data_IF_164124159376
#
_entry.id   IF_164124159376
#
_cell.length_a   1.000
_cell.length_b   1.000
_cell.length_c   1.000
_cell.angle_alpha   90.00
_cell.angle_beta   90.00
_cell.angle_gamma   90.00
#
_symmetry.space_group_name_H-M   'P 1'
#
loop_
_entity.id
_entity.type
_entity.pdbx_description
1 polymer ?
#
# COMPACT_ATOMS: atom_id res chain seq x y z
N UNK A 1 -16.51 12.77 9.69
CA UNK A 1 -15.30 11.96 8.80
C UNK A 1 -15.28 10.74 8.99
N UNK A 2 -15.41 9.57 7.98
CA UNK A 2 -15.34 8.25 7.87
C UNK A 2 -13.97 8.00 8.60
N UNK A 3 -13.10 7.04 9.19
CA UNK A 3 -11.99 6.65 9.76
C UNK A 3 -11.08 6.30 8.18
N UNK A 4 -12.01 5.70 7.41
CA UNK A 4 -11.36 4.94 6.35
C UNK A 4 -11.35 5.53 5.41
N UNK A 5 -10.90 5.50 4.27
CA UNK A 5 -10.53 5.82 2.84
C UNK A 5 -12.65 5.36 2.27
N UNK A 6 -13.33 6.27 1.65
CA UNK A 6 -14.53 5.47 0.77
C UNK A 6 -14.31 5.43 -0.34
N UNK A 7 -15.37 4.76 -1.26
CA UNK A 7 -15.44 4.85 -2.86
C UNK A 7 -15.90 6.37 -2.81
N UNK A 8 -16.32 7.31 -1.96
CA UNK A 8 -16.24 8.64 -3.00
C UNK A 8 -14.69 9.63 -2.52
N UNK A 9 -13.96 9.15 -1.63
CA UNK A 9 -12.57 9.91 -1.58
C UNK A 9 -11.81 9.19 -3.19
N UNK A 10 -12.10 8.19 -3.46
CA UNK A 10 -10.99 7.33 -4.40
C UNK A 10 -11.28 8.31 -5.75
N UNK A 11 -13.16 8.45 -5.96
CA UNK A 11 -13.31 8.68 -7.14
C UNK A 11 -12.73 10.63 -7.13
N UNK A 12 -13.27 11.10 -5.65
CA UNK A 12 -12.36 13.22 -5.48
C UNK A 12 -11.11 13.11 -5.98
N UNK A 13 -10.12 11.55 -5.12
CA UNK A 13 -8.90 11.86 -5.82
C UNK A 13 -8.35 12.07 -7.47
N UNK A 14 -9.17 10.69 -7.82
CA UNK A 14 -9.54 10.54 -9.31
C UNK A 14 -9.63 12.07 -9.81
N UNK A 15 -10.71 12.54 -9.52
CA UNK A 15 -11.36 13.67 -10.30
C UNK A 15 -10.32 15.38 -10.42
N UNK A 16 -9.36 15.27 -9.06
CA UNK A 16 -8.58 15.85 -8.66
C UNK A 16 -7.50 15.76 -9.40
N UNK A 17 -6.53 14.81 -9.49
CA UNK A 17 -5.55 14.65 -10.27
C UNK A 17 -5.93 14.80 -11.63
N UNK A 18 -6.98 14.39 -12.31
CA UNK A 18 -7.67 14.36 -13.63
C UNK A 18 -7.45 15.91 -14.01
N UNK A 19 -7.90 16.77 -13.42
CA UNK A 19 -8.04 18.51 -13.55
C UNK A 19 -6.99 19.05 -13.12
N UNK A 20 -5.78 18.40 -12.04
CA UNK A 20 -4.72 19.08 -12.39
C UNK A 20 -3.52 18.88 -13.32
N UNK A 21 -4.33 17.22 -13.93
CA UNK A 21 -3.07 17.16 -15.17
C UNK A 21 -3.29 17.48 -16.52
N UNK A 22 -4.86 18.62 -16.46
CA UNK A 22 -5.59 19.16 -17.40
C UNK A 22 -5.23 20.21 -17.33
N UNK A 23 -5.21 20.98 -16.00
CA UNK A 23 -4.17 22.18 -16.00
C UNK A 23 -3.31 21.88 -16.55
N UNK A 24 -2.20 21.32 -16.12
CA UNK A 24 -0.55 20.49 -16.52
C UNK A 24 -0.68 20.86 -18.08
N UNK A 25 -1.71 19.92 -18.57
CA UNK A 25 -1.22 20.17 -20.00
C UNK A 25 -1.84 21.53 -20.64
N UNK A 26 -2.58 22.06 -19.92
CA UNK A 26 -3.44 23.86 -20.64
C UNK A 26 -2.08 24.52 -20.61
N UNK A 27 -0.90 23.94 -19.70
CA UNK A 27 0.48 25.52 -19.64
C UNK A 27 0.50 25.24 -21.35
N UNK A 28 0.69 27.11 -21.84
CA UNK A 28 1.52 27.33 -22.88
C UNK A 28 2.62 26.42 -22.81
N UNK A 29 3.19 25.77 -24.05
CA UNK A 29 4.47 25.39 -24.78
C UNK A 29 5.09 26.48 -24.84
N UNK A 30 5.63 27.23 -24.14
CA UNK A 30 6.92 28.05 -24.66
C UNK A 30 7.52 27.48 -25.52
N UNK A 31 8.15 27.71 -26.42
CA UNK A 31 9.04 27.33 -27.44
C UNK A 31 10.55 27.43 -27.17
N UNK A 32 11.27 26.57 -26.93
CA UNK A 32 12.81 26.06 -26.89
C UNK A 32 13.26 27.61 -27.24
N UNK A 33 13.56 28.70 -26.36
CA UNK A 33 14.51 29.73 -26.36
C UNK A 33 15.71 29.80 -27.67
N UNK A 34 15.15 30.53 -28.52
CA UNK A 34 16.44 30.44 -29.46
C UNK A 34 17.22 31.22 -28.71
N UNK A 35 18.74 30.79 -28.55
CA UNK A 35 19.72 31.52 -27.70
C UNK A 35 20.33 32.70 -28.81
N UNK A 36 19.64 34.23 -28.36
CA UNK A 36 20.72 35.06 -28.81
C UNK A 36 21.91 35.37 -27.89
N UNK A 37 23.23 35.04 -28.66
CA UNK A 37 24.22 35.94 -28.07
C UNK A 37 24.15 37.09 -27.88
N UNK A 38 25.00 37.88 -26.53
CA UNK A 38 24.96 39.31 -26.43
C UNK A 38 24.42 40.79 -25.33
N UNK A 39 24.30 41.16 -25.23
CA UNK A 39 25.53 41.10 -24.27
C UNK A 39 25.72 41.65 -22.51
N UNK A 40 25.85 42.03 -21.84
CA UNK A 40 26.14 42.25 -20.24
C UNK A 40 25.94 43.34 -20.15
N UNK A 41 24.54 43.90 -19.58
CA UNK A 41 24.44 44.88 -18.79
C UNK A 41 24.08 44.92 -17.11
N UNK A 42 25.00 45.42 -16.11
CA UNK A 42 24.71 46.41 -14.92
C UNK A 42 23.28 46.47 -14.65
N UNK A 43 23.20 45.87 -13.39
CA UNK A 43 22.84 46.88 -11.93
C UNK A 43 21.86 47.77 -12.06
N UNK A 44 20.41 47.56 -12.08
CA UNK A 44 19.65 48.49 -11.52
C UNK A 44 18.33 47.83 -11.28
N UNK A 45 17.60 48.03 -10.02
CA UNK A 45 16.62 48.45 -9.38
C UNK A 45 14.88 48.02 -10.38
N UNK A 46 14.42 46.67 -9.21
CA UNK A 46 13.12 47.50 -8.79
C UNK A 46 11.90 46.26 -9.79
N UNK A 47 11.78 45.34 -8.99
CA UNK A 47 10.43 44.32 -8.77
C UNK A 47 10.26 43.01 -8.15
N UNK A 48 10.49 43.09 -7.39
CA UNK A 48 10.32 42.11 -6.50
C UNK A 48 8.66 42.22 -5.52
N UNK A 49 7.87 40.99 -6.10
CA UNK A 49 6.81 40.65 -6.06
C UNK A 49 6.39 40.21 -4.40
N UNK A 50 7.50 40.58 -3.81
CA UNK A 50 7.18 40.02 -1.99
C UNK A 50 7.77 41.19 -1.45
N UNK A 51 7.60 41.72 -0.49
CA UNK A 51 8.35 42.84 0.50
C UNK A 51 9.55 42.39 0.84
N UNK A 52 10.66 42.66 0.13
CA UNK A 52 11.93 42.64 1.27
C UNK A 52 11.98 43.54 2.46
N UNK A 53 12.14 42.73 3.76
CA UNK A 53 12.31 43.10 5.00
C UNK A 53 13.60 44.40 5.01
N UNK A 54 13.62 45.29 4.24
CA UNK A 54 14.91 46.53 4.12
C UNK A 54 13.96 47.17 5.27
N UNK A 55 13.14 47.34 5.71
CA UNK A 55 12.93 49.07 6.44
C UNK A 55 11.89 48.49 7.80
N UNK A 56 11.93 47.96 8.60
CA UNK A 56 11.11 47.56 9.57
C UNK A 56 11.65 48.05 10.98
N UNK A 57 11.00 49.20 11.94
CA UNK A 57 10.85 50.13 12.61
C UNK A 57 11.86 50.78 13.00
N UNK A 58 12.46 51.25 11.91
CA UNK A 58 13.23 51.98 11.43
C UNK A 58 14.94 52.33 11.90
N UNK A 59 15.19 50.84 11.76
CA UNK A 59 16.47 50.61 11.80
C UNK A 59 16.98 49.80 10.17
N UNK A 60 17.51 50.52 9.53
CA UNK A 60 18.33 49.91 8.66
C UNK A 60 19.42 48.99 8.79
N UNK A 61 19.06 48.19 8.58
CA UNK A 61 19.65 46.60 8.62
C UNK A 61 20.39 46.43 7.86
N UNK A 62 21.50 47.41 7.13
CA UNK A 62 22.61 47.16 6.40
C UNK A 62 23.51 45.57 6.67
N UNK A 63 23.86 45.15 5.82
CA UNK A 63 25.08 44.22 5.89
C UNK A 63 26.00 44.17 6.72
N UNK A 64 26.68 45.62 6.18
CA UNK A 64 27.88 46.01 6.87
C UNK A 64 27.87 46.27 8.41
N UNK A 65 26.42 47.14 9.27
CA UNK A 65 25.85 47.42 10.26
C UNK A 65 26.02 46.22 10.88
N UNK A 66 25.40 45.12 10.63
CA UNK A 66 25.23 44.08 11.75
C UNK A 66 26.78 43.49 11.63
N UNK A 67 27.54 43.06 10.61
CA UNK A 67 29.02 42.43 11.16
C UNK A 67 29.43 43.22 12.01
N UNK A 68 29.44 44.70 12.17
CA UNK A 68 30.54 45.44 12.89
C UNK A 68 29.81 45.56 14.58
N UNK A 69 28.28 45.39 14.86
CA UNK A 69 27.70 45.40 16.40
C UNK A 69 27.40 43.63 16.46
N UNK A 70 27.02 42.97 15.55
CA UNK A 70 27.08 41.22 15.87
C UNK A 70 28.22 40.32 15.41
N UNK A 71 29.27 39.94 15.42
CA UNK A 71 30.23 39.16 14.36
C UNK A 71 29.57 37.71 14.65
N UNK A 72 28.72 37.21 15.50
CA UNK A 72 28.52 35.55 15.49
C UNK A 72 27.31 35.09 14.34
N UNK A 73 26.42 36.59 13.89
CA UNK A 73 25.43 36.23 12.96
C UNK A 73 25.98 36.56 11.40
N UNK A 74 27.31 36.63 11.35
CA UNK A 74 27.67 36.41 9.93
C UNK A 74 28.03 35.25 9.38
N UNK A 75 27.61 34.22 9.43
CA UNK A 75 27.91 32.93 9.36
C UNK A 75 26.28 32.21 8.90
N UNK A 76 25.43 32.64 8.94
CA UNK A 76 24.51 32.54 8.67
C UNK A 76 23.69 32.21 7.10
N UNK A 77 24.62 32.94 6.64
CA UNK A 77 24.14 33.42 5.11
C UNK A 77 24.81 32.76 3.89
N UNK A 78 24.69 31.73 3.93
CA UNK A 78 24.87 30.79 2.40
C UNK A 78 24.05 31.06 1.50
N UNK A 79 23.81 31.19 0.60
CA UNK A 79 22.84 30.39 -0.46
C UNK A 79 22.70 29.13 -0.81
N UNK A 80 21.82 28.74 -0.55
CA UNK A 80 21.55 27.20 -0.98
C UNK A 80 22.14 26.78 -2.41
N UNK A 81 23.03 26.51 -2.69
CA UNK A 81 23.52 25.48 -3.61
C UNK A 81 23.41 24.24 -2.90
N UNK A 82 22.88 23.44 -3.82
CA UNK A 82 22.81 21.80 -3.27
C UNK A 82 24.28 21.07 -2.89
N UNK A 83 24.59 21.34 -1.69
CA UNK A 83 25.14 20.13 -1.09
C UNK A 83 25.01 18.83 -1.06
N UNK A 84 26.21 17.86 -1.32
CA UNK A 84 25.76 16.90 -1.27
C UNK A 84 25.80 16.22 0.14
N UNK A 85 25.33 15.86 0.89
CA UNK A 85 25.32 15.68 2.78
C UNK A 85 26.73 14.71 2.36
N UNK A 86 27.34 14.89 2.87
CA UNK A 86 27.98 13.21 3.99
C UNK A 86 27.69 12.75 4.65
N UNK A 87 27.59 11.49 4.36
CA UNK A 87 27.30 10.38 5.05
C UNK A 87 28.04 10.56 6.11
N UNK A 88 28.15 11.15 7.53
CA UNK A 88 28.36 11.21 8.36
C UNK A 88 27.89 9.53 9.37
N UNK A 89 28.54 8.61 9.74
CA UNK A 89 28.10 7.32 10.25
C UNK A 89 27.81 7.75 11.52
N UNK A 90 26.42 8.60 11.59
CA UNK A 90 25.70 8.01 12.63
C UNK A 90 24.23 7.49 12.06
N UNK A 91 24.35 6.30 12.33
CA UNK A 91 23.46 5.47 12.22
C UNK A 91 22.36 5.51 12.86
N UNK A 92 21.54 6.71 12.99
CA UNK A 92 20.33 6.75 13.10
C UNK A 92 19.58 5.53 12.65
N UNK A 93 19.57 3.88 12.92
CA UNK A 93 19.24 3.17 12.33
C UNK A 93 17.40 3.24 12.50
N UNK A 94 16.90 3.51 11.65
CA UNK A 94 15.35 3.17 11.10
C UNK A 94 14.90 1.76 11.27
N UNK A 95 13.72 1.70 12.28
CA UNK A 95 13.67 0.27 12.90
C UNK A 95 13.59 -0.91 11.86
N UNK A 96 14.43 -1.81 12.02
CA UNK A 96 14.90 -2.94 11.54
C UNK A 96 14.47 -3.61 10.42
N UNK A 97 13.16 -3.41 10.95
CA UNK A 97 12.07 -3.94 9.80
C UNK A 97 11.87 -3.00 8.38
N UNK A 98 11.45 -2.00 8.35
CA UNK A 98 11.61 -1.08 7.13
C UNK A 98 11.74 -0.94 6.02
N UNK A 99 13.15 -1.75 6.07
CA UNK A 99 13.33 -2.31 4.58
C UNK A 99 13.07 -3.62 4.59
N UNK A 100 12.05 -4.52 5.46
CA UNK A 100 11.65 -6.30 5.17
C UNK A 100 11.19 -5.88 3.71
N UNK A 101 11.51 -7.25 3.15
CA UNK A 101 10.99 -7.60 1.42
C UNK A 101 9.54 -8.27 2.38
N UNK A 102 9.63 -8.49 3.07
CA UNK A 102 8.18 -8.71 3.52
C UNK A 102 7.48 -7.82 4.02
N UNK A 103 7.04 -6.77 4.84
CA UNK A 103 6.57 -5.49 5.17
C UNK A 103 6.00 -5.22 3.51
N UNK A 104 6.53 -4.68 2.91
CA UNK A 104 6.83 -4.41 1.63
C UNK A 104 5.68 -4.68 0.77
N UNK A 105 5.87 -6.30 0.95
CA UNK A 105 4.99 -6.92 0.02
C UNK A 105 3.32 -7.72 1.30
N UNK A 106 3.53 -7.53 2.09
CA UNK A 106 2.17 -8.01 3.15
C UNK A 106 1.18 -6.52 3.36
N UNK A 107 2.23 -5.29 3.20
CA UNK A 107 1.25 -4.04 3.55
C UNK A 107 0.21 -3.79 2.86
N UNK A 108 -0.93 -3.96 3.91
CA UNK A 108 -2.48 -4.20 3.91
C UNK A 108 -2.86 -2.57 4.04
N UNK A 109 -2.98 -1.52 2.96
CA UNK A 109 -3.41 -0.10 2.86
C UNK A 109 -4.85 -0.07 3.30
N UNK A 110 -5.53 -1.11 3.42
CA UNK A 110 -7.27 -0.98 3.88
C UNK A 110 -7.30 0.26 3.26
N UNK A 111 -6.95 0.48 2.05
CA UNK A 111 -7.50 1.72 0.59
C UNK A 111 -8.23 1.07 -0.10
N UNK A 112 -9.09 1.89 -0.80
CA UNK A 112 -10.01 1.71 -2.06
C UNK A 112 -8.82 1.87 -3.22
N UNK A 113 -8.98 0.73 -4.32
CA UNK A 113 -8.22 1.16 -5.27
C UNK A 113 -9.19 0.34 -6.65
N UNK A 114 -9.15 0.88 -7.78
CA UNK A 114 -9.78 0.49 -8.96
C UNK A 114 -9.08 -0.39 -9.97
N UNK A 115 -9.40 -1.52 -9.94
CA UNK A 115 -8.80 -3.17 -11.31
C UNK A 115 -9.44 -2.77 -12.35
N UNK A 116 -8.40 -3.02 -13.45
CA UNK A 116 -9.12 -3.57 -14.54
C UNK A 116 -8.90 -4.88 -15.19
N UNK A 117 -10.09 -5.65 -15.15
CA UNK A 117 -10.21 -7.56 -15.57
C UNK A 117 -10.34 -7.61 -16.55
N UNK A 118 -9.50 -8.33 -17.29
CA UNK A 118 -10.45 -9.41 -18.39
C UNK A 118 -10.49 -10.68 -18.16
N UNK A 119 -11.16 -11.38 -19.16
CA UNK A 119 -12.06 -12.65 -19.21
C UNK A 119 -10.54 -13.39 -20.26
N UNK A 120 -10.54 -14.72 -19.58
CA UNK A 120 -10.03 -15.32 -20.23
C UNK A 120 -10.15 -15.93 -21.44
N UNK A 121 -10.01 -17.49 -22.26
CA UNK A 121 -10.12 -17.88 -23.71
C UNK A 121 -11.50 -18.77 -23.16
N UNK A 122 -11.54 -19.13 -22.09
CA UNK A 122 -13.52 -19.61 -21.72
C UNK A 122 -14.36 -18.81 -21.45
N UNK A 123 -13.94 -17.60 -21.07
CA UNK A 123 -15.00 -16.13 -20.69
C UNK A 123 -14.87 -16.09 -19.48
N UNK A 124 -14.03 -16.56 -18.14
CA UNK A 124 -14.19 -16.34 -17.05
C UNK A 124 -12.86 -15.30 -16.86
N UNK A 125 -12.75 -15.33 -15.34
CA UNK A 125 -12.01 -14.45 -14.64
C UNK A 125 -11.10 -14.77 -13.71
N UNK A 126 -11.49 -16.22 -13.26
CA UNK A 126 -10.44 -16.82 -11.71
C UNK A 126 -11.26 -16.36 -10.60
N UNK A 127 -12.12 -16.03 -10.30
CA UNK A 127 -12.87 -15.32 -9.48
C UNK A 127 -13.95 -15.74 -8.48
N UNK A 128 -13.81 -16.59 -7.15
CA UNK A 128 -14.97 -16.48 -6.67
C UNK A 128 -15.38 -15.84 -5.10
N UNK A 129 -16.63 -15.78 -5.31
CA UNK A 129 -16.86 -14.36 -4.10
C UNK A 129 -18.00 -14.93 -3.36
N UNK A 130 -17.83 -14.00 -1.65
CA UNK A 130 -19.05 -15.00 -0.82
C UNK A 130 -19.51 -13.38 -0.11
N UNK A 131 -21.04 -13.47 -0.05
CA UNK A 131 -21.56 -12.26 0.49
C UNK A 131 -21.42 -12.03 1.85
N UNK A 132 -20.84 -11.34 2.60
CA UNK A 132 -20.67 -11.47 4.30
C UNK A 132 -21.26 -9.81 4.56
N UNK A 133 -22.07 -9.54 5.51
CA UNK A 133 -22.66 -8.51 6.18
C UNK A 133 -23.31 -7.52 5.10
N UNK A 134 -23.70 -7.82 4.08
CA UNK A 134 -24.03 -6.92 3.17
C UNK A 134 -22.65 -6.49 2.07
N UNK A 135 -21.76 -7.15 2.32
CA UNK A 135 -20.54 -7.12 1.32
C UNK A 135 -20.27 -8.23 0.65
N UNK A 136 -19.55 -8.04 -0.41
CA UNK A 136 -19.42 -8.89 -1.15
C UNK A 136 -17.25 -9.29 -1.02
N UNK A 137 -16.92 -10.58 -0.73
CA UNK A 137 -15.66 -10.80 -0.24
C UNK A 137 -15.20 -11.32 -1.44
N UNK A 138 -14.05 -11.61 -1.94
CA UNK A 138 -13.14 -12.44 -2.97
C UNK A 138 -12.63 -13.74 -1.23
N UNK A 139 -12.84 -14.97 -1.92
CA UNK A 139 -12.84 -16.12 -1.15
C UNK A 139 -12.02 -17.28 -1.89
N UNK A 140 -11.72 -17.16 -3.20
CA UNK A 140 -11.20 -17.80 -4.09
C UNK A 140 -10.22 -16.76 -5.18
N UNK A 141 -8.89 -16.81 -5.50
CA UNK A 141 -8.46 -16.49 -6.59
C UNK A 141 -7.06 -17.48 -7.37
N UNK A 142 -7.88 -17.54 -8.54
CA UNK A 142 -7.59 -18.67 -9.44
C UNK A 142 -6.30 -18.44 -9.74
N UNK A 143 -5.02 -19.42 -9.47
CA UNK A 143 -3.73 -19.20 -10.03
C UNK A 143 -3.69 -18.82 -11.17
N UNK A 144 -2.69 -17.95 -12.06
CA UNK A 144 -2.59 -16.98 -13.14
C UNK A 144 -3.90 -17.16 -13.58
N UNK A 145 -4.93 -16.30 -13.38
CA UNK A 145 -6.03 -16.18 -13.63
C UNK A 145 -6.13 -14.54 -13.78
N UNK A 146 -6.56 -14.24 -14.84
CA UNK A 146 -6.92 -12.62 -14.82
C UNK A 146 -7.31 -11.36 -13.36
N UNK A 147 -8.18 -12.52 -12.62
CA UNK A 147 -7.91 -11.90 -11.60
C UNK A 147 -6.78 -11.63 -10.69
N UNK A 148 -5.93 -12.95 -10.76
CA UNK A 148 -4.60 -12.59 -9.69
C UNK A 148 -3.56 -11.87 -10.87
N UNK A 149 -3.44 -11.80 -12.13
CA UNK A 149 -2.63 -10.89 -12.88
C UNK A 149 -3.51 -9.47 -12.84
N UNK A 150 -4.71 -9.36 -11.88
CA UNK A 150 -5.11 -7.63 -11.65
C UNK A 150 -4.79 -7.44 -10.03
N UNK A 151 -4.20 -8.31 -9.85
CA UNK A 151 -3.69 -8.21 -7.91
C UNK A 151 -4.97 -8.37 -7.11
N UNK A 152 -5.89 -9.45 -7.12
CA UNK A 152 -6.89 -9.44 -6.78
C UNK A 152 -6.56 -10.33 -5.55
N UNK A 153 -6.85 -10.29 -4.14
CA UNK A 153 -6.29 -11.48 -3.08
C UNK A 153 -7.56 -11.89 -2.37
N UNK A 154 -7.19 -13.32 -1.88
CA UNK A 154 -8.54 -13.53 -0.77
C UNK A 154 -8.57 -12.15 0.30
N UNK A 155 -9.72 -12.14 0.91
CA UNK A 155 -10.14 -11.06 2.09
C UNK A 155 -10.93 -9.36 1.28
N UNK A 156 -10.21 -9.46 -0.07
CA UNK A 156 -10.49 -8.55 -0.98
C UNK A 156 -11.93 -8.06 -0.77
N UNK A 157 -12.72 -6.85 -0.26
CA UNK A 157 -14.02 -6.33 -0.67
C UNK A 157 -14.34 -5.51 -1.68
N UNK A 158 -15.13 -6.41 -2.90
CA UNK A 158 -15.53 -5.76 -3.78
C UNK A 158 -16.85 -4.39 -3.40
N UNK A 159 -16.40 -3.59 -4.21
CA UNK A 159 -17.31 -1.78 -4.07
C UNK A 159 -18.28 -1.97 -5.12
N UNK A 160 -17.96 -2.27 -6.12
CA UNK A 160 -18.40 -1.92 -7.42
C UNK A 160 -17.73 -2.61 -8.13
N UNK A 161 -18.44 -2.73 -9.56
CA UNK A 161 -18.40 -3.80 -10.53
C UNK A 161 -19.27 -2.89 -11.95
N UNK A 162 -18.35 -2.64 -12.64
CA UNK A 162 -18.80 -1.51 -13.93
C UNK A 162 -19.23 -0.35 -13.73
N UNK A 163 -19.16 0.23 -12.59
CA UNK A 163 -20.06 1.64 -12.18
C UNK A 163 -21.09 1.22 -10.98
N UNK A 164 -21.53 -0.14 -10.64
CA UNK A 164 -22.40 -1.01 -10.14
C UNK A 164 -21.66 -1.22 -8.86
N UNK A 165 -22.97 -0.76 -7.87
CA UNK A 165 -22.61 -1.18 -6.50
C UNK A 165 -23.08 -2.40 -6.17
N UNK A 166 -22.42 -3.24 -5.76
CA UNK A 166 -22.22 -4.58 -5.43
C UNK A 166 -23.02 -5.00 -3.78
N UNK A 167 -23.05 -3.31 -3.20
CA UNK A 167 -23.70 -4.50 -2.22
C UNK A 167 -25.17 -4.96 -1.72
N UNK A 168 -24.84 -5.81 -1.27
CA UNK A 168 -26.14 -6.65 -0.82
C UNK A 168 -26.39 -8.12 -1.97
N UNK A 169 -25.39 -7.33 -3.05
CA UNK A 169 -25.79 -8.98 -3.89
C UNK A 169 -25.41 -10.19 -2.92
N UNK A 170 -25.78 -11.33 -4.15
CA UNK A 170 -26.21 -12.40 -3.90
C UNK A 170 -24.71 -12.99 -4.64
N UNK A 171 -24.31 -14.09 -4.23
CA UNK A 171 -22.98 -14.55 -5.10
C UNK A 171 -23.51 -14.39 -6.32
N UNK A 172 -24.40 -15.43 -6.83
CA UNK A 172 -24.94 -15.83 -8.10
C UNK A 172 -24.80 -14.90 -8.92
N UNK A 173 -25.52 -13.57 -8.27
CA UNK A 173 -25.82 -12.05 -9.03
C UNK A 173 -24.75 -11.75 -9.52
N UNK A 174 -23.42 -11.65 -8.34
CA UNK A 174 -21.87 -10.92 -9.01
C UNK A 174 -21.64 -11.77 -10.23
N UNK A 175 -22.17 -13.20 -9.91
CA UNK A 175 -21.22 -14.28 -11.20
C UNK A 175 -21.81 -13.37 -12.29
N UNK A 176 -23.63 -13.79 -11.95
CA UNK A 176 -24.07 -12.97 -13.47
C UNK A 176 -23.44 -11.59 -14.21
N UNK A 177 -23.34 -10.72 -13.05
CA UNK A 177 -22.79 -9.85 -13.29
C UNK A 177 -21.40 -9.58 -14.44
N UNK A 178 -20.47 -10.46 -13.32
CA UNK A 178 -19.55 -10.71 -14.49
C UNK A 178 -19.67 -11.53 -15.70
N UNK A 179 -20.33 -12.70 -16.11
CA UNK A 179 -20.33 -12.89 -16.93
C UNK A 179 -20.81 -12.26 -18.18
N UNK A 180 -22.02 -11.65 -18.24
CA UNK A 180 -22.95 -10.32 -18.78
C UNK A 180 -21.81 -8.87 -19.08
N UNK A 181 -20.63 -8.96 -18.08
CA UNK A 181 -19.43 -7.89 -18.42
C UNK A 181 -18.80 -7.97 -19.72
N UNK A 182 -18.30 -7.21 -20.74
CA UNK A 182 -17.54 -7.58 -21.63
C UNK A 182 -15.74 -8.31 -21.21
N UNK A 183 -15.40 -8.58 -22.27
CA UNK A 183 -14.19 -10.15 -22.66
C UNK A 183 -13.40 -8.48 -21.76
N UNK A 184 -12.87 -7.86 -22.18
CA UNK A 184 -11.68 -6.64 -21.63
C UNK A 184 -12.58 -5.37 -21.27
N UNK A 185 -11.93 -5.30 -20.17
CA UNK A 185 -12.45 -4.04 -19.43
C UNK A 185 -13.62 -3.67 -18.53
N UNK A 186 -13.16 -4.78 -17.75
CA UNK A 186 -14.13 -5.06 -16.67
C UNK A 186 -13.11 -4.19 -15.51
N UNK A 187 -14.31 -3.16 -15.28
CA UNK A 187 -13.85 -2.12 -13.91
C UNK A 187 -14.31 -2.56 -12.46
N UNK A 188 -13.53 -3.13 -11.50
CA UNK A 188 -13.78 -3.10 -9.88
C UNK A 188 -13.04 -2.15 -9.53
N UNK A 189 -13.76 -1.84 -8.09
CA UNK A 189 -13.63 -1.18 -7.00
C UNK A 189 -13.51 -1.46 -6.41
N UNK A 190 -12.17 -2.09 -5.36
CA UNK A 190 -12.25 -2.78 -4.10
C UNK A 190 -11.36 -2.52 -3.49
N UNK A 191 -11.47 -2.52 -1.98
CA UNK A 191 -11.22 -2.49 -0.83
C UNK A 191 -10.39 -3.17 -0.24
N UNK A 192 -8.89 -2.87 0.06
CA UNK A 192 -7.94 -3.64 0.57
C UNK A 192 -7.98 -4.60 1.68
N UNK A 193 -8.91 -5.79 1.52
CA UNK A 193 -8.51 -6.75 2.76
C UNK A 193 -8.55 -6.36 4.15
N UNK A 194 -10.01 -5.75 4.11
CA UNK A 194 -10.56 -4.79 5.56
C UNK A 194 -10.70 -5.69 6.54
N UNK A 195 -10.42 -7.07 6.73
CA UNK A 195 -10.42 -7.93 8.11
C UNK A 195 -9.10 -8.39 8.65
N UNK A 196 -8.24 -8.01 7.40
CA UNK A 196 -6.79 -8.70 7.57
C UNK A 196 -5.99 -7.78 8.86
N UNK A 197 -5.11 -8.62 9.19
CA UNK A 197 -4.01 -7.78 10.32
C UNK A 197 -2.84 -8.23 9.73
N UNK A 198 -1.86 -7.08 9.70
CA UNK A 198 -0.48 -7.39 9.19
C UNK A 198 0.66 -7.29 10.59
N UNK A 199 1.56 -8.48 11.17
CA UNK A 199 1.94 -8.22 12.38
C UNK A 199 3.90 -8.76 11.73
N UNK A 200 4.35 -7.86 12.14
CA UNK A 200 6.10 -8.00 11.93
C UNK A 200 6.39 -8.91 13.26
N UNK A 201 6.61 -9.60 13.15
CA UNK A 201 7.88 -10.52 14.01
C UNK A 201 9.01 -10.68 13.95
N UNK A 202 9.84 -10.84 15.19
CA UNK A 202 11.23 -11.15 14.68
C UNK A 202 11.38 -12.60 15.13
N UNK A 203 12.36 -13.64 14.58
CA UNK A 203 12.79 -14.80 15.46
C UNK A 203 13.68 -14.53 16.72
N UNK A 204 13.70 -15.08 17.56
CA UNK A 204 14.72 -15.66 18.31
C UNK A 204 15.73 -16.13 17.98
N UNK A 205 17.34 -15.95 19.00
CA UNK A 205 17.99 -16.71 18.49
C UNK A 205 18.39 -18.35 18.35
N UNK A 206 16.99 -19.04 18.44
CA UNK A 206 16.56 -20.25 18.22
C UNK A 206 15.85 -20.65 16.96
N UNK A 207 15.31 -18.97 15.95
CA UNK A 207 14.76 -19.34 15.03
C UNK A 207 13.28 -18.95 15.32
N UNK A 208 12.74 -18.96 16.35
CA UNK A 208 11.10 -18.97 16.78
C UNK A 208 10.89 -18.09 16.80
N UNK A 209 9.59 -17.73 16.59
CA UNK A 209 9.01 -16.28 16.36
C UNK A 209 8.01 -16.49 18.01
N UNK A 210 7.44 -17.92 18.10
CA UNK A 210 6.70 -17.48 19.48
C UNK A 210 5.23 -18.09 19.41
N UNK A 211 4.37 -18.58 18.03
CA UNK A 211 3.26 -18.69 18.25
C UNK A 211 3.21 -20.32 17.34
N UNK A 212 2.21 -21.26 17.93
CA UNK A 212 1.55 -22.62 17.54
C UNK A 212 0.13 -21.94 16.79
N UNK A 213 0.39 -23.02 15.21
CA UNK A 213 -0.63 -23.30 15.08
C UNK A 213 -0.70 -24.44 14.60
N UNK A 214 -2.21 -24.52 13.70
CA UNK A 214 -3.04 -26.12 13.45
C UNK A 214 -4.01 -26.00 12.36
N UNK A 215 -3.94 -26.53 11.23
CA UNK A 215 -4.62 -26.33 9.69
C UNK A 215 -4.21 -24.59 9.68
N UNK A 216 -3.65 -23.68 9.69
CA UNK A 216 -3.81 -22.21 9.52
C UNK A 216 -3.97 -21.87 10.98
N UNK A 217 -4.60 -21.98 11.16
CA UNK A 217 -5.72 -21.64 12.89
C UNK A 217 -4.00 -21.26 13.87
N UNK A 218 -3.83 -19.71 14.56
CA UNK A 218 -2.80 -19.92 15.91
C UNK A 218 -3.75 -20.40 16.93
N UNK A 219 -3.38 -21.27 17.56
CA UNK A 219 -3.90 -21.69 18.70
C UNK A 219 -3.72 -21.13 20.21
N UNK A 220 -1.79 -21.25 20.00
CA UNK A 220 -1.14 -20.71 21.30
C UNK A 220 0.00 -19.93 20.60
N UNK A 221 0.08 -18.98 22.17
CA UNK A 221 1.15 -18.19 22.14
C UNK A 221 1.96 -18.30 22.94
N UNK A 222 4.07 -18.74 23.24
CA UNK A 222 4.69 -18.37 23.74
C UNK A 222 5.11 -16.96 24.41
N UNK A 223 5.12 -17.67 25.83
CA UNK A 223 5.29 -16.30 26.62
C UNK A 223 6.99 -15.47 26.31
N UNK A 224 7.03 -14.29 26.89
CA UNK A 224 7.75 -13.90 26.54
C UNK A 224 8.21 -13.67 24.76
N UNK A 225 8.04 -14.15 24.15
CA UNK A 225 8.15 -14.70 22.62
C UNK A 225 8.23 -13.15 21.81
N UNK A 226 8.67 -12.94 20.52
CA UNK A 226 7.66 -11.85 19.38
C UNK A 226 6.44 -11.67 19.70
N UNK A 227 5.61 -12.87 19.24
CA UNK A 227 4.05 -13.52 18.85
C UNK A 227 3.69 -12.05 20.03
N UNK A 228 4.03 -12.52 21.50
CA UNK A 228 3.45 -12.02 22.84
C UNK A 228 3.88 -10.81 22.69
N UNK A 229 5.28 -9.78 22.39
CA UNK A 229 4.84 -8.71 22.33
C UNK A 229 4.56 -7.53 20.88
N UNK A 230 4.28 -8.58 19.74
CA UNK A 230 3.75 -7.45 18.49
C UNK A 230 1.84 -8.20 18.72
N UNK A 231 1.71 -8.61 20.08
CA UNK A 231 0.10 -8.91 20.15
C UNK A 231 -0.67 -9.67 19.28
N UNK A 232 0.05 -11.04 18.49
CA UNK A 232 -0.38 -11.91 18.31
C UNK A 232 -1.77 -12.44 18.35
N UNK A 233 -3.02 -12.95 18.27
CA UNK A 233 -4.23 -13.45 18.70
C UNK A 233 -4.29 -14.56 18.36
N UNK A 234 -4.67 -15.52 19.53
CA UNK A 234 -5.04 -16.71 19.10
C UNK A 234 -6.50 -16.73 18.56
N UNK A 235 -7.00 -17.91 17.50
CA UNK A 235 -8.08 -17.77 17.10
C UNK A 235 -8.62 -17.22 16.15
N UNK A 236 -7.05 -16.61 15.26
CA UNK A 236 -6.65 -16.15 14.06
C UNK A 236 -6.39 -17.16 13.00
N UNK A 237 -6.49 -17.01 11.90
CA UNK A 237 -6.13 -17.90 10.65
C UNK A 237 -5.49 -17.22 10.32
N UNK A 238 -3.84 -17.75 9.72
CA UNK A 238 -2.83 -16.98 8.62
C UNK A 238 -3.36 -17.07 7.17
N UNK A 239 -3.29 -15.77 6.67
CA UNK A 239 -3.37 -16.08 5.68
C UNK A 239 -2.16 -15.93 4.66
N UNK A 240 -0.99 -14.87 5.41
CA UNK A 240 0.18 -14.53 4.59
C UNK A 240 1.22 -14.69 4.92
N UNK A 241 2.15 -15.48 4.83
CA UNK A 241 3.88 -14.91 5.44
C UNK A 241 4.88 -14.63 4.73
N UNK A 242 5.41 -13.60 4.90
CA UNK A 242 6.35 -12.22 4.00
C UNK A 242 5.82 -12.32 2.56
N UNK A 243 4.54 -12.03 2.77
CA UNK A 243 3.40 -11.69 1.86
C UNK A 243 3.11 -13.12 0.55
N UNK A 244 3.54 -14.14 1.04
CA UNK A 244 3.25 -15.11 0.15
C UNK A 244 1.77 -15.77 0.89
N UNK A 245 1.23 -16.29 0.22
CA UNK A 245 -0.27 -16.74 0.46
C UNK A 245 0.13 -18.17 0.94
N UNK A 246 -0.55 -18.48 2.10
CA UNK A 246 -0.77 -19.70 2.58
C UNK A 246 -1.97 -20.29 2.85
N UNK A 247 -3.10 -19.72 2.46
CA UNK A 247 -4.60 -20.35 2.27
C UNK A 247 -4.15 -21.20 2.01
N UNK A 248 -4.80 -22.63 2.47
CA UNK A 248 -4.87 -24.10 1.66
C UNK A 248 -3.59 -24.68 2.42
N UNK A 249 -2.69 -24.55 2.59
CA UNK A 249 -1.16 -25.00 2.59
C UNK A 249 -1.35 -26.06 3.69
N UNK A 250 -0.60 -27.09 3.74
CA UNK A 250 -0.38 -27.99 4.78
C UNK A 250 0.07 -27.28 5.46
N UNK A 251 0.37 -27.20 7.41
CA UNK A 251 0.82 -26.42 8.02
C UNK A 251 2.56 -26.84 8.05
N UNK A 252 3.16 -28.21 7.18
CA UNK A 252 4.31 -28.47 7.10
C UNK A 252 5.11 -27.33 6.34
N UNK A 253 4.30 -27.17 5.08
CA UNK A 253 4.53 -26.60 4.23
C UNK A 253 4.93 -24.81 4.65
N UNK A 254 3.99 -24.08 5.60
CA UNK A 254 3.73 -22.84 5.96
C UNK A 254 5.06 -22.79 7.26
N UNK A 255 4.85 -23.69 7.92
CA UNK A 255 6.32 -23.94 8.84
C UNK A 255 7.51 -23.77 7.85
N UNK A 256 7.69 -24.27 6.68
CA UNK A 256 9.39 -24.03 5.99
C UNK A 256 9.26 -22.57 5.87
N UNK A 257 8.15 -21.93 5.32
CA UNK A 257 8.30 -20.65 4.79
C UNK A 257 8.55 -19.72 5.82
N UNK A 258 7.70 -20.07 7.37
CA UNK A 258 8.66 -19.48 7.92
C UNK A 258 9.90 -19.57 8.83
N UNK A 259 10.45 -20.81 8.65
CA UNK A 259 11.93 -20.91 8.93
C UNK A 259 12.92 -20.81 7.64
N UNK A 260 12.63 -20.38 6.54
CA UNK A 260 13.09 -19.75 5.55
C UNK A 260 13.01 -18.65 5.45
N UNK A 261 11.70 -17.63 5.80
CA UNK A 261 12.18 -16.66 6.36
C UNK A 261 13.70 -16.06 6.82
N UNK A 262 13.70 -14.64 6.57
CA UNK A 262 14.85 -13.86 7.65
C UNK A 262 14.62 -13.72 8.98
N UNK A 263 15.37 -12.85 9.91
CA UNK A 263 15.42 -12.59 11.27
C UNK A 263 14.05 -12.00 11.28
N UNK A 264 13.50 -11.35 10.23
CA UNK A 264 12.03 -10.64 10.85
C UNK A 264 11.53 -11.24 9.52
N UNK A 265 9.88 -11.61 10.25
CA UNK A 265 9.11 -12.25 9.34
C UNK A 265 7.71 -11.22 9.58
N UNK A 266 6.87 -11.14 8.67
CA UNK A 266 5.58 -10.40 8.68
C UNK A 266 5.09 -11.53 8.17
N UNK A 267 3.65 -11.49 8.84
CA UNK A 267 2.48 -12.59 9.04
C UNK A 267 1.28 -11.81 8.38
N UNK A 268 0.39 -11.89 7.67
CA UNK A 268 -0.71 -11.84 7.71
C UNK A 268 -1.82 -12.42 8.59
N UNK A 269 -2.57 -12.06 9.57
CA UNK A 269 -4.01 -12.79 9.99
C UNK A 269 -5.33 -12.47 9.69
N UNK A 270 -6.08 -13.16 9.75
CA UNK A 270 -7.86 -13.00 9.95
C UNK A 270 -8.39 -13.39 11.27
N UNK A 271 -9.58 -13.04 11.88
CA UNK A 271 -10.17 -13.76 12.60
C UNK A 271 -10.85 -14.83 12.23
N UNK A 272 -11.03 -15.99 12.46
CA UNK A 272 -11.02 -17.06 12.14
C UNK A 272 -12.51 -17.39 12.05
N UNK A 273 -13.02 -17.06 12.96
CA UNK A 273 -14.98 -16.64 12.97
C UNK A 273 -15.38 -16.18 11.23
N UNK A 274 -14.55 -15.23 10.50
CA UNK A 274 -14.22 -14.59 9.32
C UNK A 274 -13.76 -15.36 8.62
N UNK A 275 -13.12 -15.92 8.32
CA UNK A 275 -12.30 -16.83 7.55
C UNK A 275 -13.04 -18.30 7.20
N UNK A 276 -13.85 -18.88 8.50
CA UNK A 276 -14.95 -19.74 8.44
C UNK A 276 -15.88 -19.46 7.55
N UNK A 277 -16.38 -18.37 7.66
CA UNK A 277 -17.39 -18.04 6.93
C UNK A 277 -17.26 -17.67 5.50
N UNK A 278 -16.02 -16.91 4.77
CA UNK A 278 -15.31 -16.78 3.73
C UNK A 278 -15.46 -18.08 3.24
N UNK A 279 -14.64 -18.91 3.41
CA UNK A 279 -14.57 -20.73 3.02
C UNK A 279 -15.90 -21.43 3.30
N UNK A 280 -16.48 -21.21 3.95
CA UNK A 280 -17.96 -21.95 4.21
C UNK A 280 -18.64 -22.53 2.77
N UNK A 281 -19.03 -23.57 3.15
CA UNK A 281 -19.38 -24.87 1.60
C UNK A 281 -18.75 -24.84 0.32
N UNK A 282 -17.22 -24.09 0.79
CA UNK A 282 -16.44 -24.38 -0.83
C UNK A 282 -15.33 -25.75 -0.55
N UNK A 283 -15.71 -26.88 -1.14
CA UNK A 283 -15.02 -28.02 -1.20
C UNK A 283 -13.48 -27.64 -0.69
N UNK A 284 -12.68 -28.41 0.59
CA UNK A 284 -11.26 -27.92 0.90
C UNK A 284 -9.99 -28.25 -0.14
N UNK A 285 -10.76 -29.37 -0.80
CA UNK A 285 -9.98 -29.52 -2.09
C UNK A 285 -9.67 -28.46 -3.44
N UNK A 286 -10.72 -27.69 -3.36
CA UNK A 286 -10.47 -26.51 -4.33
C UNK A 286 -9.81 -25.39 -4.04
N UNK A 287 -9.91 -24.86 -2.49
CA UNK A 287 -8.96 -24.23 -2.41
C UNK A 287 -7.61 -24.44 -2.32
N UNK A 288 -7.35 -25.95 -1.78
CA UNK A 288 -5.48 -26.42 -2.12
C UNK A 288 -5.31 -26.41 -3.24
N UNK A 289 -5.62 -26.66 -4.48
CA UNK A 289 -5.62 -27.35 -5.52
C UNK A 289 -5.31 -26.04 -6.56
N UNK A 290 -6.27 -24.61 -6.34
CA UNK A 290 -6.66 -23.83 -7.17
C UNK A 290 -6.02 -21.86 -6.52
N UNK A 291 -5.66 -22.12 -5.01
CA UNK A 291 -5.70 -20.72 -4.74
C UNK A 291 -4.51 -20.13 -5.25
N UNK A 292 -4.31 -18.97 -5.67
CA UNK A 292 -3.19 -18.42 -6.05
C UNK A 292 -2.31 -18.60 -4.78
N UNK A 293 -0.61 -18.58 -4.69
CA UNK A 293 -0.05 -18.55 -3.89
C UNK A 293 1.62 -18.15 -4.42
N UNK A 294 1.12 -17.27 -5.51
CA UNK A 294 2.34 -16.34 -5.94
C UNK A 294 2.96 -15.69 -5.20
N UNK A 295 4.49 -15.21 -5.24
CA UNK A 295 4.42 -13.91 -4.22
C UNK A 295 4.64 -12.45 -4.65
N UNK A 296 3.64 -11.75 -4.33
CA UNK A 296 3.83 -10.48 -4.99
C UNK A 296 5.15 -9.78 -5.99
N UNK A 297 5.05 -9.46 -6.86
CA UNK A 297 6.25 -8.49 -7.27
C UNK A 297 6.33 -7.46 -6.96
N UNK A 298 7.35 -6.75 -6.25
CA UNK A 298 7.54 -4.91 -6.36
C UNK A 298 7.93 -4.43 -7.67
#
# INVERSE_FOLDING_TARGET
MSLYPSLEDMKIDHMSRAQNQALAASAPSYPPAYSPEMPVPQTATGNSAYPSLGEFMGLELTEDVIKQNMPEYSQIALPHASIPIPVGSTTMVAPISGQSLGLQRAQVSHGVRQLTLCKDKEGKVGLRVKPINNGVFVCLVVENSPAALAGLRFGDQILQINGTNVAGFSMDKVHDLLRKSPVNGIQVAVRDRPFERTITLHKDSVGCIGFQFKNGKIVTIVKDSSAARNGVLTEHQLLEVEGQNVVGLKDKQVTKFIEEAGDVVTITVIPSFIYEHMVKKMAGSLVKNLMDHSIPNL
#
